data_IF_390682809579
#
_entry.id   IF_390682809579
#
_cell.length_a   1.000
_cell.length_b   1.000
_cell.length_c   1.000
_cell.angle_alpha   90.00
_cell.angle_beta   90.00
_cell.angle_gamma   90.00
#
_symmetry.space_group_name_H-M   'P 1'
#
loop_
_entity.id
_entity.type
_entity.pdbx_description
1 polymer ?
#
# COMPACT_ATOMS: atom_id res chain seq x y z
N UNK A 1 13.36 -35.56 0.43
CA UNK A 1 13.18 -34.26 1.59
C UNK A 1 14.33 -33.49 2.05
N UNK A 2 14.93 -32.76 2.24
CA UNK A 2 13.87 -31.33 1.91
C UNK A 2 14.66 -30.22 1.73
N UNK A 3 13.36 -29.18 1.08
CA UNK A 3 13.86 -27.58 0.38
C UNK A 3 14.73 -27.04 1.45
N UNK A 4 15.79 -26.48 0.99
CA UNK A 4 16.60 -25.37 1.01
C UNK A 4 16.85 -24.40 0.25
N UNK A 5 15.82 -23.51 -0.12
CA UNK A 5 16.09 -22.07 -0.86
C UNK A 5 16.15 -21.42 -0.01
N UNK A 6 17.33 -20.23 0.41
CA UNK A 6 17.42 -19.61 0.70
C UNK A 6 18.82 -18.41 1.11
N UNK A 7 19.44 -17.71 0.79
CA UNK A 7 20.77 -17.07 1.45
C UNK A 7 22.05 -17.13 0.76
N UNK A 8 22.40 -18.17 -0.16
CA UNK A 8 23.64 -18.38 -0.56
C UNK A 8 23.83 -17.50 -2.14
N UNK A 9 22.92 -17.27 -2.73
CA UNK A 9 23.08 -16.44 -4.20
C UNK A 9 23.38 -15.31 -4.13
N UNK A 10 23.19 -14.44 -3.03
CA UNK A 10 23.39 -12.96 -2.66
C UNK A 10 24.48 -12.69 -2.60
N UNK A 11 25.84 -13.55 -1.63
CA UNK A 11 27.16 -13.21 -1.46
C UNK A 11 27.85 -13.87 -2.47
N UNK A 12 27.31 -14.74 -3.15
CA UNK A 12 28.79 -15.48 -4.48
C UNK A 12 28.83 -14.13 -6.17
N UNK A 13 27.73 -13.60 -6.15
CA UNK A 13 27.46 -12.33 -7.33
C UNK A 13 28.63 -10.79 -6.71
N UNK A 14 28.63 -10.75 -5.83
CA UNK A 14 29.30 -9.64 -4.60
C UNK A 14 30.67 -9.84 -5.14
N UNK A 15 31.12 -10.47 -4.57
CA UNK A 15 32.75 -11.55 -4.66
C UNK A 15 32.97 -11.41 -6.20
N UNK A 16 32.29 -12.31 -7.52
CA UNK A 16 32.86 -12.38 -8.42
C UNK A 16 33.32 -11.41 -9.45
N UNK A 17 32.53 -9.75 -8.92
CA UNK A 17 32.18 -9.05 -9.17
C UNK A 17 33.22 -7.86 -8.76
N UNK A 18 33.36 -7.81 -7.74
CA UNK A 18 34.39 -6.82 -7.09
C UNK A 18 33.88 -5.84 -6.52
N UNK A 19 32.86 -6.07 -6.46
CA UNK A 19 31.93 -4.83 -5.62
C UNK A 19 31.28 -4.62 -4.67
N UNK A 20 31.47 -3.87 -3.32
CA UNK A 20 31.12 -3.74 -2.26
C UNK A 20 30.12 -3.93 -2.36
N UNK A 21 29.25 -4.54 -1.29
CA UNK A 21 28.31 -5.15 -0.73
C UNK A 21 26.95 -3.68 -1.16
N UNK A 22 27.63 -2.68 -0.14
CA UNK A 22 26.56 -1.47 -0.61
C UNK A 22 25.98 -1.30 -1.86
N UNK A 23 26.93 -1.63 -2.73
CA UNK A 23 27.23 -0.98 -3.75
C UNK A 23 25.86 -2.16 -5.02
N UNK A 24 25.96 -3.15 -4.34
CA UNK A 24 25.04 -3.86 -4.97
C UNK A 24 24.02 -4.04 -4.69
N UNK A 25 23.67 -3.40 -3.27
CA UNK A 25 22.44 -3.35 -2.55
C UNK A 25 21.59 -2.02 -3.32
N UNK A 26 23.10 -1.05 -3.45
CA UNK A 26 22.54 0.42 -4.05
C UNK A 26 21.59 0.19 -5.77
N UNK A 27 22.85 -0.92 -6.79
CA UNK A 27 22.61 -1.17 -7.49
C UNK A 27 20.59 -2.10 -7.66
N UNK A 28 20.63 -2.92 -6.92
CA UNK A 28 19.50 -3.61 -6.84
C UNK A 28 17.98 -2.56 -6.56
N UNK A 29 18.51 -1.85 -5.78
CA UNK A 29 17.40 -1.21 -5.05
C UNK A 29 16.96 0.18 -6.33
N UNK A 30 17.92 0.76 -7.24
CA UNK A 30 18.01 1.50 -7.73
C UNK A 30 17.00 1.11 -9.24
N UNK A 31 17.68 -0.04 -9.54
CA UNK A 31 16.92 -1.04 -11.00
C UNK A 31 15.39 -1.47 -10.28
N UNK A 32 15.19 -1.67 -9.19
CA UNK A 32 13.58 -1.41 -8.41
C UNK A 32 12.85 -0.55 -8.86
N UNK A 33 13.62 0.76 -8.39
CA UNK A 33 12.91 2.29 -8.28
C UNK A 33 12.73 2.71 -9.60
N UNK A 34 13.87 2.48 -10.63
CA UNK A 34 13.35 2.76 -12.00
C UNK A 34 11.98 1.68 -12.86
N UNK A 35 12.27 0.45 -12.59
CA UNK A 35 11.22 -0.17 -12.71
C UNK A 35 9.36 -0.10 -12.26
N UNK A 36 9.63 0.41 -11.07
CA UNK A 36 8.36 0.90 -10.58
C UNK A 36 7.93 2.59 -10.32
N UNK A 37 8.57 3.30 -10.88
CA UNK A 37 8.65 4.21 -11.73
C UNK A 37 7.38 4.55 -12.43
N UNK A 38 5.94 5.18 -11.61
CA UNK A 38 5.22 5.79 -12.20
C UNK A 38 5.24 6.79 -13.28
N UNK A 39 5.70 6.84 -14.69
CA UNK A 39 6.20 7.53 -15.38
C UNK A 39 4.90 8.58 -16.33
N UNK A 40 3.61 7.40 -16.31
CA UNK A 40 2.09 8.48 -16.60
C UNK A 40 1.10 7.98 -15.86
N UNK A 41 0.30 8.78 -15.98
CA UNK A 41 -1.33 8.45 -15.06
C UNK A 41 -2.04 8.77 -15.81
N UNK A 42 -3.41 7.83 -16.18
CA UNK A 42 -4.74 8.88 -17.01
C UNK A 42 -5.59 9.71 -16.11
N UNK A 43 -5.50 10.97 -16.61
CA UNK A 43 -7.22 11.86 -15.99
C UNK A 43 -8.17 11.31 -16.73
N UNK A 44 -9.32 12.07 -15.54
CA UNK A 44 -10.67 11.55 -15.67
C UNK A 44 -11.05 11.47 -17.71
N UNK A 45 -10.36 13.00 -18.07
CA UNK A 45 -10.63 13.07 -19.32
C UNK A 45 -10.44 12.69 -20.71
N UNK A 46 -9.22 11.67 -19.87
CA UNK A 46 -8.83 10.75 -20.82
C UNK A 46 -7.28 10.95 -21.51
N UNK A 47 -6.85 12.26 -20.97
CA UNK A 47 -5.97 12.57 -20.92
C UNK A 47 -4.32 11.75 -20.28
N UNK A 48 -3.16 12.02 -20.69
CA UNK A 48 -2.07 11.50 -20.28
C UNK A 48 -1.28 12.86 -19.18
N UNK A 49 -1.47 12.45 -18.12
CA UNK A 49 -0.15 13.47 -17.39
C UNK A 49 1.22 12.86 -17.03
N UNK A 50 2.39 12.95 -17.69
CA UNK A 50 3.21 12.69 -17.68
C UNK A 50 4.84 13.23 -16.92
N UNK A 51 5.27 12.95 -16.68
CA UNK A 51 6.39 13.27 -15.56
C UNK A 51 6.00 13.78 -13.98
N UNK A 52 7.26 13.51 -13.32
CA UNK A 52 6.59 13.93 -11.53
C UNK A 52 6.11 14.61 -11.22
N UNK A 53 5.96 16.22 -11.78
CA UNK A 53 5.27 17.32 -11.60
C UNK A 53 3.55 17.53 -11.87
N UNK A 54 3.37 16.72 -13.26
CA UNK A 54 2.08 16.87 -13.69
C UNK A 54 0.95 15.29 -12.80
N UNK A 55 2.05 13.61 -12.42
CA UNK A 55 1.37 13.20 -11.80
C UNK A 55 1.14 13.73 -10.12
N UNK A 56 2.28 14.57 -9.76
CA UNK A 56 1.78 14.76 -8.04
C UNK A 56 0.47 15.74 -8.18
N UNK A 57 0.63 16.64 -9.34
CA UNK A 57 -0.55 17.81 -9.31
C UNK A 57 -1.93 16.82 -9.21
N UNK A 58 -1.90 16.10 -10.57
CA UNK A 58 -3.13 15.23 -10.60
C UNK A 58 -3.50 14.33 -9.51
N UNK A 59 -2.57 13.44 -8.59
CA UNK A 59 -2.92 12.91 -7.40
C UNK A 59 -3.19 13.52 -6.57
N UNK A 60 -2.74 14.79 -6.43
CA UNK A 60 -3.55 16.06 -5.18
C UNK A 60 -4.76 16.03 -5.37
N UNK A 61 -4.95 16.70 -7.02
CA UNK A 61 -6.70 16.92 -6.84
C UNK A 61 -7.43 16.32 -6.95
N UNK A 62 -6.99 14.76 -7.38
CA UNK A 62 -7.45 13.36 -7.16
C UNK A 62 -8.27 12.95 -5.96
N UNK A 63 -7.19 13.14 -4.91
CA UNK A 63 -7.56 12.51 -3.56
C UNK A 63 -8.07 13.88 -2.74
N UNK A 64 -7.41 15.16 -3.12
CA UNK A 64 -8.15 16.10 -2.60
C UNK A 64 -10.07 16.30 -2.80
N UNK A 65 -10.44 16.11 -4.28
CA UNK A 65 -11.64 16.03 -4.17
C UNK A 65 -12.47 14.63 -3.77
N UNK A 66 -11.67 13.53 -3.63
CA UNK A 66 -12.36 12.52 -2.74
C UNK A 66 -12.25 12.58 -1.54
N UNK A 67 -11.36 12.90 -0.93
CA UNK A 67 -11.79 13.32 0.70
C UNK A 67 -12.23 14.52 1.31
N UNK A 68 -12.81 15.45 -0.29
CA UNK A 68 -13.75 16.67 0.64
C UNK A 68 -14.96 16.57 -0.12
N UNK A 69 -15.03 15.92 -0.67
CA UNK A 69 -16.69 14.94 -1.02
C UNK A 69 -17.44 14.51 0.14
N UNK A 70 -18.28 15.75 0.11
CA UNK A 70 -18.85 15.40 1.77
C UNK A 70 -19.88 14.12 1.39
N UNK A 71 -19.80 13.49 2.38
CA UNK A 71 -20.29 12.17 2.66
C UNK A 71 -21.13 11.59 1.54
N UNK A 72 -20.96 11.25 0.14
CA UNK A 72 -21.39 10.45 -0.59
C UNK A 72 -22.64 9.68 0.00
N UNK A 73 -23.85 9.51 0.47
CA UNK A 73 -24.89 8.67 1.27
C UNK A 73 -24.32 7.37 0.47
N UNK A 74 -22.88 6.41 0.53
CA UNK A 74 -22.81 5.62 0.24
C UNK A 74 -24.14 4.29 1.10
N UNK A 75 -24.37 3.95 -0.54
CA UNK A 75 -25.66 3.05 -0.38
C UNK A 75 -25.08 2.50 0.98
N UNK A 76 -25.41 2.35 2.16
CA UNK A 76 -25.23 1.58 3.08
C UNK A 76 -26.63 0.79 3.31
N UNK A 77 -27.40 0.82 2.29
CA UNK A 77 -28.03 -0.56 2.38
C UNK A 77 -27.62 -2.08 2.63
N UNK A 78 -26.13 -1.53 2.44
CA UNK A 78 -25.26 -2.97 3.08
C UNK A 78 -25.46 -3.33 4.46
N UNK A 79 -25.32 -2.15 4.87
CA UNK A 79 -25.22 -2.51 6.45
C UNK A 79 -26.97 -2.77 7.43
N UNK A 80 -27.48 -2.76 6.70
CA UNK A 80 -28.95 -2.65 7.15
C UNK A 80 -29.08 -4.50 6.52
N UNK A 81 -28.22 -5.09 5.64
CA UNK A 81 -27.79 -6.60 5.77
C UNK A 81 -27.26 -7.49 6.69
N UNK A 82 -26.17 -6.51 7.45
CA UNK A 82 -25.50 -7.02 8.69
C UNK A 82 -26.06 -7.29 10.21
N UNK A 83 -26.49 -8.78 10.25
CA UNK A 83 -26.85 -8.95 11.65
C UNK A 83 -26.36 -8.55 12.89
N UNK A 84 -27.18 -7.44 13.44
CA UNK A 84 -26.83 -7.25 14.86
C UNK A 84 -26.80 -8.15 15.90
N UNK A 85 -25.13 -8.71 16.28
CA UNK A 85 -24.84 -9.51 17.03
C UNK A 85 -24.55 -9.23 18.31
N UNK A 86 -24.60 -7.74 18.82
CA UNK A 86 -23.98 -7.65 19.62
C UNK A 86 -25.47 -7.25 20.16
N UNK A 87 -25.19 -8.02 22.17
CA UNK A 87 -26.00 -7.50 22.87
C UNK A 87 -25.96 -5.95 23.82
N UNK A 88 -26.76 -5.59 24.35
CA UNK A 88 -26.48 -4.81 25.16
C UNK A 88 -25.82 -5.62 26.81
N UNK A 89 -26.02 -6.66 27.05
CA UNK A 89 -25.35 -7.14 27.81
C UNK A 89 -23.71 -7.02 27.33
N UNK A 90 -23.52 -7.94 26.59
CA UNK A 90 -22.02 -7.74 25.83
C UNK A 90 -21.47 -6.53 25.59
N UNK A 91 -21.99 -5.72 25.53
CA UNK A 91 -21.74 -4.13 25.82
C UNK A 91 -21.53 -3.76 27.48
N UNK A 92 -22.43 -4.44 28.30
CA UNK A 92 -22.28 -4.30 30.06
C UNK A 92 -20.76 -5.14 30.35
N UNK A 93 -20.63 -6.11 29.70
CA UNK A 93 -19.37 -7.00 30.53
C UNK A 93 -18.45 -6.49 29.94
N UNK A 94 -17.88 -5.84 28.73
CA UNK A 94 -16.60 -5.21 28.45
C UNK A 94 -16.87 -3.64 28.64
N UNK A 95 -17.71 -3.16 29.78
CA UNK A 95 -17.38 -2.07 30.63
C UNK A 95 -17.37 -2.41 31.87
N UNK A 96 -17.20 -3.77 32.36
CA UNK A 96 -17.04 -3.86 34.06
C UNK A 96 -15.91 -4.28 34.16
N UNK A 97 -15.21 -3.68 35.24
CA UNK A 97 -13.81 -3.42 35.69
C UNK A 97 -13.76 -5.33 35.96
N UNK A 98 -12.20 -6.08 35.50
CA UNK A 98 -12.02 -7.17 35.49
C UNK A 98 -12.07 -7.37 36.99
N UNK A 99 -12.80 -8.75 36.98
CA UNK A 99 -12.52 -9.37 38.08
C UNK A 99 -11.70 -10.27 39.04
N UNK A 100 -10.90 -9.72 39.78
CA UNK A 100 -9.83 -11.23 39.74
C UNK A 100 -9.74 -12.66 40.71
#
# INVERSE_FOLDING_TARGET
MKKSFGGKKLEFCGLQMGIGIPSFFYSLVNGRRKRMAINKIQRRNGTWAEGNEQIAQEAIAFYQEQFTRGSTACEMNLIDHIPCCITDEDNSLLKELPTY
#
